data_IF_654195397986
#
_entry.id   IF_654195397986
#
_cell.length_a   1.000
_cell.length_b   1.000
_cell.length_c   1.000
_cell.angle_alpha   90.00
_cell.angle_beta   90.00
_cell.angle_gamma   90.00
#
_symmetry.space_group_name_H-M   'P 1'
#
loop_
_entity.id
_entity.type
_entity.pdbx_description
1 polymer ?
#
# COMPACT_ATOMS: atom_id res chain seq x y z
N UNK A 1 14.48 24.06 37.31
CA UNK A 1 14.79 23.77 35.49
C UNK A 1 15.75 22.54 35.72
N UNK A 2 16.89 22.50 36.38
CA UNK A 2 17.57 21.18 35.56
C UNK A 2 16.78 19.73 35.94
N UNK A 3 15.99 19.55 36.90
CA UNK A 3 15.15 18.50 36.68
C UNK A 3 13.94 17.90 35.51
N UNK A 4 13.75 19.61 35.13
CA UNK A 4 12.83 19.42 33.25
C UNK A 4 13.57 18.85 32.32
N UNK A 5 14.79 19.10 32.56
CA UNK A 5 15.99 19.04 32.09
C UNK A 5 16.30 17.30 31.62
N UNK A 6 16.69 16.75 32.83
CA UNK A 6 16.93 15.41 33.29
C UNK A 6 15.61 14.57 32.85
N UNK A 7 14.05 14.72 33.07
CA UNK A 7 13.15 14.19 32.72
C UNK A 7 13.07 13.93 31.25
N UNK A 8 13.01 15.40 30.06
CA UNK A 8 12.56 15.29 28.99
C UNK A 8 14.04 14.34 28.46
N UNK A 9 14.84 14.53 28.66
CA UNK A 9 16.17 13.42 28.56
C UNK A 9 16.32 11.96 28.53
N UNK A 10 15.65 11.86 29.87
CA UNK A 10 15.35 10.31 30.15
C UNK A 10 13.72 9.77 29.28
N UNK A 11 12.91 10.95 29.16
CA UNK A 11 11.35 10.59 28.25
C UNK A 11 12.01 10.67 26.71
N UNK A 12 12.95 11.25 26.14
CA UNK A 12 13.40 10.90 25.02
C UNK A 12 14.60 9.30 24.48
N UNK A 13 15.70 9.36 25.53
CA UNK A 13 16.26 7.73 25.97
C UNK A 13 15.25 6.95 25.97
N UNK A 14 14.69 7.08 26.73
CA UNK A 14 13.25 5.51 26.66
C UNK A 14 12.61 5.56 25.39
N UNK A 15 12.44 6.59 24.75
CA UNK A 15 11.64 6.01 23.24
C UNK A 15 12.43 6.23 22.48
N UNK A 16 14.31 6.07 22.50
CA UNK A 16 15.18 5.51 21.90
C UNK A 16 15.09 4.43 21.92
N UNK A 17 15.16 3.90 23.11
CA UNK A 17 15.34 2.42 22.98
C UNK A 17 14.19 1.44 22.76
N UNK A 18 13.27 1.68 22.54
CA UNK A 18 11.90 0.99 21.57
C UNK A 18 12.42 1.52 20.12
N UNK A 19 13.03 1.43 19.77
CA UNK A 19 13.41 1.40 18.53
C UNK A 19 13.72 -0.92 18.19
N UNK A 20 12.23 -1.21 17.65
CA UNK A 20 12.01 -1.92 17.73
C UNK A 20 13.19 -2.18 16.25
N UNK A 21 14.18 -2.86 16.21
CA UNK A 21 14.69 -2.98 14.95
C UNK A 21 14.25 -4.43 14.52
N UNK A 22 13.31 -4.57 13.64
CA UNK A 22 12.05 -5.57 13.24
C UNK A 22 13.07 -6.44 12.30
N UNK A 23 13.97 -7.04 12.83
CA UNK A 23 14.68 -7.78 11.53
C UNK A 23 14.28 -9.19 11.74
N UNK A 24 13.89 -9.90 10.44
CA UNK A 24 13.79 -10.65 10.13
C UNK A 24 15.22 -11.99 10.42
N UNK A 25 15.13 -13.23 11.27
CA UNK A 25 16.24 -13.86 11.43
C UNK A 25 16.70 -14.29 10.02
N UNK A 26 17.85 -14.63 10.07
CA UNK A 26 18.78 -14.74 9.35
C UNK A 26 19.25 -16.47 9.45
N UNK A 27 19.13 -17.43 8.69
CA UNK A 27 19.83 -18.37 8.48
C UNK A 27 21.16 -18.54 7.84
N UNK A 28 22.33 -19.03 8.22
CA UNK A 28 23.28 -19.55 7.26
C UNK A 28 22.85 -20.79 6.46
N UNK A 29 23.80 -20.99 5.55
CA UNK A 29 24.05 -21.94 4.40
C UNK A 29 23.66 -23.09 5.15
N UNK A 30 24.78 -23.50 6.41
CA UNK A 30 24.68 -24.78 6.73
C UNK A 30 23.53 -25.38 7.41
N UNK A 31 22.50 -24.55 7.95
CA UNK A 31 21.76 -24.41 8.84
C UNK A 31 20.57 -24.81 7.98
N UNK A 32 20.20 -24.09 6.83
CA UNK A 32 19.65 -24.73 5.59
C UNK A 32 19.44 -26.19 4.81
N UNK A 33 20.52 -25.97 4.78
CA UNK A 33 20.94 -27.14 4.16
C UNK A 33 21.00 -28.62 5.11
N UNK A 34 20.95 -28.56 6.21
CA UNK A 34 21.04 -29.43 7.35
C UNK A 34 19.27 -29.74 7.76
N UNK A 35 18.84 -28.26 7.52
CA UNK A 35 17.45 -28.43 7.21
C UNK A 35 16.55 -29.64 5.85
N UNK A 36 17.29 -29.10 4.92
CA UNK A 36 17.00 -29.81 3.94
C UNK A 36 16.94 -31.17 3.86
N UNK A 37 19.05 -31.33 4.09
CA UNK A 37 19.31 -33.02 4.17
C UNK A 37 18.61 -34.20 4.57
N UNK A 38 18.42 -33.71 5.85
CA UNK A 38 17.45 -34.02 7.41
C UNK A 38 15.86 -34.43 6.82
N UNK A 39 14.90 -33.47 6.36
CA UNK A 39 13.92 -34.06 5.56
C UNK A 39 13.46 -34.29 4.07
N UNK A 40 14.55 -34.50 3.31
CA UNK A 40 14.68 -35.28 1.98
C UNK A 40 14.70 -37.02 2.45
N UNK A 41 15.40 -37.45 3.56
CA UNK A 41 15.49 -38.40 3.66
C UNK A 41 14.38 -39.19 4.72
N UNK A 42 13.79 -37.99 5.47
CA UNK A 42 12.72 -39.10 6.15
C UNK A 42 11.61 -39.35 5.38
N UNK A 43 10.61 -40.52 5.97
CA UNK A 43 9.56 -41.16 5.38
C UNK A 43 8.30 -39.74 5.62
N UNK A 44 8.45 -38.64 6.14
CA UNK A 44 7.12 -38.21 6.59
C UNK A 44 6.77 -37.31 4.96
N UNK A 45 7.76 -36.56 3.98
CA UNK A 45 7.39 -36.01 2.65
C UNK A 45 7.40 -37.28 2.11
N UNK A 46 6.10 -36.84 0.84
CA UNK A 46 5.98 -37.60 -0.80
C UNK A 46 7.46 -37.98 -1.06
N UNK A 47 7.52 -39.27 -1.97
CA UNK A 47 8.73 -39.46 -2.20
C UNK A 47 9.28 -38.18 -3.44
N UNK A 48 8.18 -37.94 -3.90
CA UNK A 48 8.67 -36.82 -5.08
C UNK A 48 9.64 -35.70 -4.46
N UNK A 49 8.73 -35.41 -3.14
CA UNK A 49 9.35 -34.15 -2.71
C UNK A 49 10.84 -34.43 -2.19
N UNK A 50 10.67 -35.83 -1.81
CA UNK A 50 12.10 -36.08 -1.19
C UNK A 50 13.59 -35.80 -2.38
N UNK A 51 12.52 -36.26 -3.04
CA UNK A 51 14.00 -36.45 -4.46
C UNK A 51 13.90 -35.15 -4.80
N UNK A 52 13.18 -34.37 -5.08
CA UNK A 52 13.38 -32.67 -5.73
C UNK A 52 14.63 -32.06 -4.76
N UNK A 53 14.13 -32.26 -3.12
CA UNK A 53 14.52 -31.46 -2.45
C UNK A 53 16.53 -32.31 -2.25
N UNK A 54 16.55 -33.62 -2.42
CA UNK A 54 18.17 -33.74 -2.53
C UNK A 54 18.54 -33.46 -3.87
N UNK A 55 18.32 -33.04 -5.03
CA UNK A 55 18.80 -32.68 -5.94
C UNK A 55 19.39 -30.80 -5.75
N UNK A 56 18.77 -29.70 -4.75
CA UNK A 56 18.96 -28.53 -4.69
C UNK A 56 20.37 -28.40 -4.21
N UNK A 57 21.00 -29.05 -3.31
CA UNK A 57 22.39 -29.07 -3.22
C UNK A 57 23.57 -29.07 -4.44
N UNK A 58 23.11 -30.01 -5.05
CA UNK A 58 24.10 -30.68 -6.38
C UNK A 58 23.77 -29.50 -7.23
N UNK A 59 22.49 -29.10 -7.85
CA UNK A 59 22.41 -27.50 -8.61
C UNK A 59 22.80 -26.27 -8.13
N UNK A 60 22.68 -26.43 -6.52
CA UNK A 60 23.12 -24.66 -6.34
C UNK A 60 24.74 -24.73 -6.35
N UNK A 61 25.24 -26.11 -5.63
CA UNK A 61 26.85 -26.01 -5.64
C UNK A 61 26.86 -26.25 -7.49
N UNK A 62 26.68 -26.55 -8.43
CA UNK A 62 27.28 -26.55 -9.74
C UNK A 62 27.71 -25.05 -9.90
N UNK A 63 29.19 -25.86 -10.75
CA UNK A 63 29.93 -24.28 -10.74
C UNK A 63 29.40 -24.03 -12.57
N UNK A 64 27.97 -24.04 -12.89
CA UNK A 64 27.51 -23.41 -14.24
C UNK A 64 26.23 -22.62 -13.18
N UNK A 65 25.97 -22.98 -12.16
CA UNK A 65 25.12 -22.25 -11.47
C UNK A 65 25.34 -20.71 -10.97
N UNK A 66 24.66 -19.45 -11.06
CA UNK A 66 25.08 -18.20 -10.63
C UNK A 66 24.96 -18.57 -9.13
N UNK A 67 26.17 -17.60 -8.76
CA UNK A 67 26.22 -17.98 -7.30
C UNK A 67 25.11 -17.06 -6.36
N UNK A 68 24.38 -15.86 -7.02
CA UNK A 68 23.57 -15.24 -6.80
C UNK A 68 22.41 -16.14 -6.40
N UNK A 69 21.91 -16.89 -7.07
CA UNK A 69 20.59 -17.87 -7.15
C UNK A 69 21.07 -18.61 -5.57
N UNK A 70 22.08 -18.87 -5.12
CA UNK A 70 22.35 -19.66 -3.99
C UNK A 70 22.32 -18.91 -2.73
N UNK A 71 22.63 -17.70 -2.98
CA UNK A 71 22.55 -16.89 -2.08
C UNK A 71 21.07 -16.45 -1.82
N UNK A 72 20.00 -16.20 -2.70
CA UNK A 72 19.10 -16.14 -2.73
C UNK A 72 18.24 -16.79 -2.20
N UNK A 73 18.51 -18.25 -2.45
CA UNK A 73 17.87 -19.17 -2.22
C UNK A 73 17.48 -19.64 -0.66
N UNK A 74 19.29 -19.56 -0.01
CA UNK A 74 19.61 -19.28 1.57
C UNK A 74 18.88 -18.32 2.46
N UNK A 75 19.05 -17.00 1.71
CA UNK A 75 17.91 -15.94 2.16
C UNK A 75 16.57 -15.98 2.45
N UNK A 76 15.73 -16.94 1.56
CA UNK A 76 14.35 -16.93 1.54
C UNK A 76 14.15 -17.87 3.03
N UNK A 77 15.18 -18.34 3.37
CA UNK A 77 14.67 -19.00 4.76
C UNK A 77 15.20 -18.45 6.10
N UNK A 78 13.56 -17.95 6.64
CA UNK A 78 13.41 -17.37 7.51
C UNK A 78 12.54 -17.59 9.23
N UNK A 79 12.67 -16.73 9.51
CA UNK A 79 11.43 -16.54 11.17
C UNK A 79 11.45 -14.89 11.40
N UNK A 80 10.38 -14.87 11.76
CA UNK A 80 10.21 -13.10 12.84
C UNK A 80 8.53 -13.05 13.26
N UNK A 81 8.12 -12.22 13.49
CA UNK A 81 6.67 -11.91 14.33
C UNK A 81 5.70 -12.23 13.72
N UNK A 82 4.58 -12.59 13.92
CA UNK A 82 4.09 -12.99 12.71
C UNK A 82 3.11 -12.18 12.83
N UNK A 83 2.56 -11.02 13.71
CA UNK A 83 2.10 -9.75 13.27
C UNK A 83 1.92 -8.86 12.58
N UNK A 84 3.25 -9.04 12.37
CA UNK A 84 3.95 -8.24 10.83
C UNK A 84 3.92 -8.42 9.34
N UNK A 85 3.16 -10.01 9.53
CA UNK A 85 2.56 -10.26 8.19
C UNK A 85 1.35 -9.95 7.72
N UNK A 86 0.67 -9.55 8.82
CA UNK A 86 -0.61 -8.70 8.40
C UNK A 86 -0.73 -7.29 8.19
N UNK A 87 0.18 -6.79 8.99
CA UNK A 87 0.82 -5.39 8.96
C UNK A 87 1.46 -4.65 7.90
N UNK A 88 2.02 -3.11 8.05
CA UNK A 88 2.67 -2.36 6.99
C UNK A 88 4.01 -2.87 6.72
N UNK A 89 4.22 -3.83 7.87
CA UNK A 89 5.67 -4.42 8.04
C UNK A 89 6.26 -5.76 7.03
N UNK A 90 4.45 -6.38 5.91
CA UNK A 90 4.53 -7.14 5.44
C UNK A 90 5.80 -7.41 4.06
N UNK A 91 6.58 -6.11 3.57
CA UNK A 91 7.45 -5.93 2.77
C UNK A 91 8.21 -6.87 2.64
N UNK A 92 8.79 -7.33 3.93
CA UNK A 92 10.01 -7.89 4.44
C UNK A 92 10.02 -9.27 3.85
N UNK A 93 8.64 -9.74 4.42
CA UNK A 93 7.81 -11.59 3.68
C UNK A 93 7.96 -11.26 2.37
N UNK A 94 7.28 -10.40 1.36
CA UNK A 94 7.39 -10.47 0.16
C UNK A 94 8.77 -10.43 -0.62
N UNK A 95 9.51 -9.33 0.19
CA UNK A 95 11.33 -9.21 -0.38
C UNK A 95 11.55 -11.23 -0.05
N UNK A 96 11.70 -11.74 1.09
CA UNK A 96 11.96 -12.99 0.82
C UNK A 96 11.02 -14.07 -0.18
N UNK A 97 9.94 -13.88 -0.06
CA UNK A 97 9.36 -14.46 -1.22
C UNK A 97 9.76 -14.56 -2.63
N UNK A 98 10.45 -12.89 -2.56
CA UNK A 98 10.97 -12.17 -4.41
C UNK A 98 11.98 -12.98 -4.44
N UNK A 99 13.45 -13.28 -3.28
CA UNK A 99 14.41 -14.05 -3.29
C UNK A 99 14.39 -15.43 -3.64
N UNK A 100 13.35 -16.12 -3.03
CA UNK A 100 12.82 -17.36 -3.38
C UNK A 100 12.34 -17.98 -4.83
N UNK A 101 11.75 -16.85 -5.46
CA UNK A 101 11.59 -16.74 -7.56
C UNK A 101 12.84 -16.66 -8.04
N UNK A 102 13.29 -15.90 -7.30
CA UNK A 102 14.80 -15.06 -8.30
C UNK A 102 16.07 -16.50 -8.25
N UNK A 103 16.47 -17.02 -7.02
CA UNK A 103 16.32 -18.08 -7.31
C UNK A 103 16.49 -19.28 -8.25
N UNK A 104 14.85 -19.69 -8.18
CA UNK A 104 14.47 -20.41 -9.33
C UNK A 104 15.02 -19.98 -11.22
N UNK A 105 15.74 -18.52 -11.03
CA UNK A 105 15.91 -18.46 -12.00
C UNK A 105 15.26 -17.89 -12.74
N UNK A 106 13.51 -17.46 -12.30
CA UNK A 106 12.56 -17.19 -13.29
C UNK A 106 12.83 -15.68 -14.19
N UNK A 107 12.58 -15.66 -15.01
CA UNK A 107 12.92 -13.93 -15.40
C UNK A 107 11.16 -13.97 -16.44
N UNK A 108 10.90 -12.47 -16.41
CA UNK A 108 10.21 -11.78 -17.45
C UNK A 108 9.33 -12.55 -18.10
N UNK A 109 10.63 -13.12 -19.28
CA UNK A 109 9.91 -13.72 -20.47
C UNK A 109 10.32 -15.18 -20.16
N UNK A 110 11.15 -15.39 -19.77
CA UNK A 110 11.93 -17.52 -19.63
C UNK A 110 11.44 -18.18 -18.18
N UNK A 111 10.38 -18.94 -18.27
CA UNK A 111 10.19 -19.91 -17.21
C UNK A 111 11.01 -20.69 -16.45
N UNK A 112 11.49 -20.53 -15.30
CA UNK A 112 11.97 -21.60 -14.38
C UNK A 112 12.15 -22.90 -15.02
N UNK A 113 12.76 -23.84 -15.43
CA UNK A 113 12.85 -25.25 -15.40
C UNK A 113 12.77 -25.92 -14.17
N UNK A 114 13.13 -25.24 -12.78
CA UNK A 114 12.73 -25.90 -11.65
C UNK A 114 12.61 -24.42 -10.60
N UNK A 115 10.98 -24.50 -10.91
CA UNK A 115 9.88 -23.91 -10.06
C UNK A 115 10.28 -23.90 -8.90
N UNK A 116 10.28 -22.85 -8.09
CA UNK A 116 10.27 -22.70 -6.35
C UNK A 116 9.01 -22.06 -6.39
N UNK A 117 8.47 -22.48 -5.00
CA UNK A 117 7.46 -21.60 -3.98
C UNK A 117 7.92 -21.25 -3.27
N UNK A 118 8.10 -19.84 -2.25
CA UNK A 118 8.01 -19.40 -1.21
C UNK A 118 6.66 -19.81 -0.39
N UNK A 119 7.01 -20.18 1.02
CA UNK A 119 5.94 -20.79 1.58
C UNK A 119 6.02 -20.02 2.98
N UNK A 120 5.14 -20.18 3.87
CA UNK A 120 5.13 -19.12 5.07
C UNK A 120 3.97 -19.68 5.99
N UNK A 121 4.34 -19.94 7.05
CA UNK A 121 3.33 -20.26 8.21
C UNK A 121 3.74 -19.82 9.87
N UNK A 122 2.68 -19.76 10.62
CA UNK A 122 2.29 -19.66 11.99
C UNK A 122 1.45 -20.00 12.53
N UNK A 123 1.31 -20.29 13.80
CA UNK A 123 0.15 -20.44 14.47
C UNK A 123 -1.12 -18.87 15.20
N UNK A 124 -2.10 -19.37 14.36
CA UNK A 124 -3.10 -18.44 14.24
C UNK A 124 -3.67 -17.99 15.89
N UNK A 125 -3.35 -18.66 16.16
CA UNK A 125 -3.76 -18.73 18.43
C UNK A 125 -2.71 -17.59 18.80
N UNK A 126 -1.98 -17.58 18.38
CA UNK A 126 -0.64 -16.67 18.74
C UNK A 126 -0.15 -15.18 18.02
N UNK A 127 -0.57 -15.31 16.78
CA UNK A 127 -0.48 -14.30 16.30
C UNK A 127 -0.46 -12.85 16.66
N UNK A 128 -0.84 -12.59 17.71
CA UNK A 128 -1.19 -11.41 18.00
C UNK A 128 -0.59 -11.25 19.40
N UNK A 129 -0.41 -12.59 20.05
CA UNK A 129 0.96 -12.40 21.67
C UNK A 129 2.48 -12.92 21.20
N UNK A 130 2.94 -12.47 20.04
CA UNK A 130 3.88 -12.31 20.02
C UNK A 130 4.59 -13.78 19.12
N UNK A 131 3.47 -14.21 18.34
CA UNK A 131 3.43 -15.64 17.98
C UNK A 131 4.84 -15.43 16.50
N UNK A 132 5.47 -16.76 16.59
CA UNK A 132 6.66 -16.87 15.75
C UNK A 132 5.75 -17.15 14.06
N UNK A 133 6.20 -16.38 12.66
CA UNK A 133 6.03 -16.93 11.58
C UNK A 133 7.18 -17.44 10.92
N UNK A 134 7.06 -18.69 10.06
CA UNK A 134 8.52 -19.44 9.50
C UNK A 134 8.28 -19.13 8.20
N UNK A 135 9.42 -18.69 7.27
CA UNK A 135 9.44 -19.26 5.87
C UNK A 135 10.39 -20.02 5.11
N UNK A 136 10.18 -20.42 4.62
CA UNK A 136 10.71 -21.25 3.66
C UNK A 136 10.90 -21.32 2.02
N UNK A 137 11.84 -21.51 1.38
CA UNK A 137 11.28 -21.99 -0.26
C UNK A 137 11.60 -23.72 -0.65
N UNK A 138 10.78 -23.84 -1.48
CA UNK A 138 10.65 -25.45 -2.04
C UNK A 138 10.64 -25.60 -3.29
N UNK A 139 10.56 -26.48 -3.85
CA UNK A 139 10.37 -27.04 -5.30
C UNK A 139 8.72 -27.09 -5.35
N UNK A 140 8.32 -26.99 -6.51
CA UNK A 140 6.88 -26.63 -6.82
C UNK A 140 6.69 -28.17 -6.45
N UNK A 141 6.83 -29.31 -6.46
CA UNK A 141 6.62 -30.82 -6.35
C UNK A 141 6.27 -30.85 -4.59
N UNK A 142 7.07 -30.44 -4.19
CA UNK A 142 7.11 -30.28 -2.59
C UNK A 142 5.83 -29.26 -2.01
N UNK A 143 4.91 -28.40 -3.22
CA UNK A 143 3.67 -28.15 -2.47
C UNK A 143 3.09 -28.90 -1.50
N UNK A 144 2.16 -29.63 -1.62
CA UNK A 144 1.65 -30.96 -0.86
C UNK A 144 2.20 -30.93 0.33
N UNK A 145 3.36 -30.94 0.78
CA UNK A 145 4.17 -31.53 1.67
C UNK A 145 4.78 -30.03 2.60
N UNK A 146 3.81 -28.74 2.14
CA UNK A 146 4.21 -27.78 2.90
C UNK A 146 4.28 -27.08 4.18
N UNK A 147 3.21 -27.66 4.73
CA UNK A 147 2.84 -28.09 6.23
C UNK A 147 3.58 -28.58 6.74
N UNK A 148 4.26 -29.76 6.79
CA UNK A 148 4.83 -30.86 7.19
C UNK A 148 6.63 -30.14 7.09
N UNK A 149 6.76 -29.10 5.68
CA UNK A 149 7.81 -28.84 5.68
C UNK A 149 8.45 -27.75 6.58
N UNK A 150 7.15 -26.48 6.90
CA UNK A 150 6.86 -26.09 7.82
C UNK A 150 6.72 -25.92 9.66
N UNK A 151 6.40 -27.12 9.81
CA UNK A 151 6.60 -27.86 10.74
C UNK A 151 7.79 -27.95 11.46
N UNK A 152 8.74 -28.90 10.60
CA UNK A 152 9.18 -29.15 10.55
C UNK A 152 10.83 -28.00 10.68
N UNK A 153 10.54 -27.17 9.65
CA UNK A 153 11.54 -25.87 10.10
C UNK A 153 11.36 -25.39 10.77
N UNK A 154 10.00 -25.06 11.78
CA UNK A 154 9.91 -24.49 12.90
C UNK A 154 10.85 -25.36 14.01
N UNK A 155 10.82 -26.53 13.91
CA UNK A 155 11.03 -27.40 14.96
C UNK A 155 12.47 -27.47 15.13
N UNK A 156 13.22 -27.33 13.67
CA UNK A 156 14.66 -27.01 13.57
C UNK A 156 14.94 -25.67 14.77
N UNK A 157 14.38 -24.58 14.15
CA UNK A 157 14.94 -23.02 14.32
C UNK A 157 14.17 -22.50 15.47
N UNK A 158 13.69 -23.03 16.03
CA UNK A 158 12.47 -22.03 17.37
C UNK A 158 12.46 -23.61 18.08
N UNK A 159 12.33 -22.90 19.62
CA UNK A 159 11.57 -23.74 20.80
C UNK A 159 10.30 -24.12 21.02
N UNK A 160 9.44 -23.50 19.98
CA UNK A 160 8.13 -23.59 20.17
C UNK A 160 7.41 -24.56 19.83
N UNK A 161 6.76 -25.11 20.46
CA UNK A 161 5.45 -26.40 20.37
C UNK A 161 4.97 -26.35 19.67
N UNK A 162 4.38 -24.90 19.49
CA UNK A 162 2.61 -25.11 18.66
C UNK A 162 2.64 -24.83 17.16
N UNK A 163 2.06 -26.12 16.87
CA UNK A 163 1.72 -26.55 15.41
C UNK A 163 1.55 -25.34 14.59
N UNK A 164 1.86 -25.34 13.75
CA UNK A 164 2.07 -24.46 12.45
C UNK A 164 0.59 -24.74 11.48
N UNK A 165 -0.97 -24.08 12.26
CA UNK A 165 -1.94 -24.47 11.76
C UNK A 165 -2.66 -23.60 10.15
N UNK A 166 -1.80 -22.44 10.24
CA UNK A 166 -2.11 -21.38 8.83
C UNK A 166 -0.81 -21.62 8.11
N UNK A 167 -0.79 -21.96 6.68
CA UNK A 167 -0.05 -21.68 6.38
C UNK A 167 -0.33 -21.19 4.73
N UNK A 168 0.40 -20.69 3.87
CA UNK A 168 0.20 -19.88 2.62
C UNK A 168 1.42 -19.72 1.26
N UNK A 169 1.52 -19.89 0.59
CA UNK A 169 2.74 -20.14 -0.45
C UNK A 169 2.70 -19.13 -1.66
N UNK A 170 3.67 -17.99 -2.15
CA UNK A 170 3.36 -17.45 -3.23
C UNK A 170 4.19 -18.61 -4.09
N UNK A 171 3.61 -18.15 -5.40
CA UNK A 171 4.78 -19.01 -6.38
C UNK A 171 5.03 -17.81 -7.68
N UNK A 172 5.89 -17.91 -8.47
CA UNK A 172 6.45 -16.69 -9.52
C UNK A 172 5.28 -17.10 -10.54
N UNK A 173 4.71 -18.00 -10.65
CA UNK A 173 3.92 -17.56 -11.85
C UNK A 173 2.03 -18.17 -11.41
N UNK A 174 1.41 -17.32 -11.92
CA UNK A 174 0.00 -16.96 -11.76
C UNK A 174 -0.42 -18.74 -12.68
N UNK A 175 -1.53 -19.26 -12.19
CA UNK A 175 -2.58 -20.35 -13.03
C UNK A 175 -3.01 -20.06 -14.34
N UNK A 176 -3.40 -18.91 -14.20
CA UNK A 176 -4.05 -18.21 -15.30
C UNK A 176 -3.67 -16.70 -15.19
N UNK A 177 -3.18 -16.31 -16.95
CA UNK A 177 -2.75 -15.04 -17.46
C UNK A 177 -3.90 -14.30 -16.67
N UNK A 178 -3.59 -12.78 -16.55
CA UNK A 178 -4.29 -11.60 -15.96
C UNK A 178 -5.70 -11.06 -17.21
N UNK A 179 -5.79 -11.49 -18.58
CA UNK A 179 -6.70 -11.75 -18.91
C UNK A 179 -7.92 -13.16 -18.99
N UNK A 180 -7.63 -14.08 -18.88
CA UNK A 180 -8.29 -14.95 -18.50
C UNK A 180 -9.18 -14.74 -17.36
N UNK A 181 -8.78 -14.06 -16.71
CA UNK A 181 -9.39 -13.64 -15.05
C UNK A 181 -10.34 -12.88 -15.07
N UNK A 182 -12.17 -12.75 -14.77
CA UNK A 182 -13.04 -12.79 -15.54
C UNK A 182 -12.69 -11.23 -14.39
N UNK A 183 -12.37 -11.17 -13.53
CA UNK A 183 -12.55 -10.14 -12.43
C UNK A 183 -11.64 -8.75 -13.29
N UNK A 184 -10.20 -9.06 -13.40
CA UNK A 184 -9.54 -8.27 -14.40
C UNK A 184 -9.87 -8.00 -15.27
N UNK A 185 -10.13 -8.54 -16.19
CA UNK A 185 -10.67 -8.30 -17.46
C UNK A 185 -11.62 -7.15 -17.61
N UNK A 186 -12.68 -7.78 -16.49
CA UNK A 186 -13.88 -6.53 -16.10
C UNK A 186 -13.25 -5.20 -16.03
N UNK A 187 -12.37 -5.17 -15.02
CA UNK A 187 -11.63 -3.43 -14.61
C UNK A 187 -11.04 -3.32 -15.61
N UNK A 188 -9.95 -3.80 -16.60
CA UNK A 188 -9.67 -3.22 -17.68
C UNK A 188 -10.90 -2.66 -18.46
N UNK A 189 -11.76 -3.54 -19.05
CA UNK A 189 -12.78 -2.88 -19.78
C UNK A 189 -13.28 -1.62 -19.41
N UNK A 190 -13.74 -1.84 -17.98
CA UNK A 190 -14.56 -0.64 -17.27
C UNK A 190 -13.04 0.50 -17.25
N UNK A 191 -12.09 0.57 -17.26
CA UNK A 191 -11.13 1.14 -16.95
C UNK A 191 -10.78 2.08 -18.80
N UNK A 192 -10.99 1.51 -19.78
CA UNK A 192 -11.06 1.36 -21.09
C UNK A 192 -12.05 2.33 -21.65
N UNK A 193 -13.66 1.70 -20.93
CA UNK A 193 -14.93 2.40 -21.47
C UNK A 193 -14.67 4.12 -20.52
N UNK A 194 -14.14 4.08 -18.95
CA UNK A 194 -14.36 5.47 -18.59
C UNK A 194 -13.06 6.32 -19.28
N UNK A 195 -11.78 5.83 -19.56
CA UNK A 195 -11.32 6.53 -20.72
C UNK A 195 -11.40 6.97 -21.94
N UNK A 196 -12.26 6.49 -22.66
CA UNK A 196 -12.97 6.43 -24.16
C UNK A 196 -13.97 7.30 -24.05
N UNK A 197 -14.77 7.59 -23.01
CA UNK A 197 -15.99 8.56 -22.27
C UNK A 197 -15.27 9.94 -22.24
N UNK A 198 -13.85 9.94 -21.22
CA UNK A 198 -13.03 11.48 -21.16
C UNK A 198 -12.89 12.21 -22.26
N UNK A 199 -12.12 10.80 -23.53
CA UNK A 199 -11.62 11.82 -24.80
C UNK A 199 -13.01 11.61 -25.43
N UNK A 200 -14.18 11.31 -25.64
CA UNK A 200 -15.31 11.79 -26.29
C UNK A 200 -15.96 13.05 -25.78
N UNK A 201 -15.94 13.03 -24.45
CA UNK A 201 -16.24 14.40 -24.08
C UNK A 201 -15.46 15.60 -23.89
N UNK A 202 -14.38 15.07 -23.98
CA UNK A 202 -13.24 16.19 -24.26
C UNK A 202 -13.27 17.00 -25.44
N UNK A 203 -13.40 16.26 -26.69
CA UNK A 203 -13.41 16.24 -28.13
C UNK A 203 -14.52 16.95 -28.07
N UNK A 204 -15.19 16.21 -27.60
CA UNK A 204 -17.00 17.44 -28.22
C UNK A 204 -16.77 18.70 -27.26
N UNK A 205 -16.29 18.88 -26.01
CA UNK A 205 -16.21 20.56 -25.47
C UNK A 205 -15.31 21.34 -26.54
N UNK A 206 -14.27 20.64 -27.12
CA UNK A 206 -13.72 21.81 -27.52
C UNK A 206 -14.46 21.80 -29.09
N UNK A 207 -14.93 20.93 -29.90
CA UNK A 207 -15.62 21.11 -31.32
C UNK A 207 -16.93 22.53 -30.53
N UNK A 208 -17.48 21.69 -29.61
CA UNK A 208 -18.92 22.84 -29.14
C UNK A 208 -18.77 23.75 -28.52
N UNK A 209 -17.96 23.71 -27.61
CA UNK A 209 -17.73 24.59 -26.94
C UNK A 209 -18.58 23.89 -25.78
N UNK A 210 -19.10 25.56 -24.76
CA UNK A 210 -20.10 25.17 -23.78
C UNK A 210 -21.38 25.20 -24.09
N UNK A 211 -21.72 25.36 -25.37
CA UNK A 211 -23.25 25.67 -25.76
C UNK A 211 -24.17 24.48 -26.34
N UNK A 212 -24.98 24.58 -25.14
CA UNK A 212 -26.47 23.17 -25.22
C UNK A 212 -26.84 23.24 -23.87
N UNK A 213 -28.10 23.30 -23.81
CA UNK A 213 -29.41 23.55 -23.09
C UNK A 213 -29.64 21.83 -22.59
N UNK A 214 -29.30 21.16 -23.09
CA UNK A 214 -29.65 19.46 -22.57
C UNK A 214 -29.09 18.58 -21.56
N UNK A 215 -29.53 18.25 -20.67
CA UNK A 215 -29.38 17.72 -19.08
C UNK A 215 -28.18 16.75 -19.70
N UNK A 216 -27.93 15.85 -20.60
CA UNK A 216 -27.27 14.90 -21.12
C UNK A 216 -26.00 15.35 -21.61
N UNK A 217 -26.27 16.20 -22.37
CA UNK A 217 -24.78 17.14 -22.74
C UNK A 217 -24.11 18.01 -21.46
N UNK A 218 -24.36 18.19 -20.56
CA UNK A 218 -23.81 18.52 -19.59
C UNK A 218 -23.53 17.63 -18.33
N UNK A 219 -24.47 15.90 -18.10
CA UNK A 219 -23.44 14.97 -17.81
C UNK A 219 -22.28 14.50 -18.50
N UNK A 220 -22.47 14.78 -19.98
CA UNK A 220 -21.10 14.49 -20.50
C UNK A 220 -20.01 15.10 -20.65
N UNK A 221 -20.11 16.51 -20.73
CA UNK A 221 -19.53 17.61 -20.48
C UNK A 221 -18.98 17.60 -18.80
N UNK A 222 -19.72 16.89 -17.63
CA UNK A 222 -18.69 16.65 -16.66
C UNK A 222 -17.43 15.71 -16.53
N UNK A 223 -17.09 14.86 -17.47
CA UNK A 223 -16.11 13.75 -17.57
C UNK A 223 -15.29 14.80 -18.64
N UNK A 224 -15.63 16.34 -19.20
CA UNK A 224 -14.46 16.90 -20.04
C UNK A 224 -13.33 16.98 -19.16
N UNK A 225 -12.23 16.46 -19.65
CA UNK A 225 -10.66 16.34 -19.16
C UNK A 225 -10.66 17.89 -19.31
N UNK A 226 -10.84 18.94 -20.11
CA UNK A 226 -10.30 20.08 -19.98
C UNK A 226 -11.31 21.05 -19.64
N UNK A 227 -12.61 20.62 -19.15
CA UNK A 227 -13.36 21.27 -18.41
C UNK A 227 -13.23 21.34 -16.60
N UNK A 228 -12.89 19.86 -16.06
CA UNK A 228 -12.30 19.80 -15.33
C UNK A 228 -10.53 19.88 -14.89
N UNK A 229 -9.75 20.24 -15.32
CA UNK A 229 -8.68 20.78 -15.03
C UNK A 229 -8.59 22.29 -15.70
N UNK A 230 -9.27 23.08 -15.98
CA UNK A 230 -9.35 24.34 -16.38
C UNK A 230 -10.45 24.86 -14.47
N UNK A 231 -11.17 23.97 -14.05
CA UNK A 231 -12.06 23.89 -12.77
C UNK A 231 -10.81 23.70 -11.93
N UNK A 232 -9.67 22.83 -11.94
CA UNK A 232 -8.82 22.63 -11.10
C UNK A 232 -7.71 23.85 -10.86
N UNK A 233 -7.53 24.12 -11.80
CA UNK A 233 -6.44 25.74 -11.87
C UNK A 233 -6.82 26.83 -11.58
N UNK A 234 -8.43 27.14 -11.66
CA UNK A 234 -8.82 28.16 -11.86
C UNK A 234 -9.71 28.76 -10.19
N UNK A 235 -8.95 30.21 -10.09
CA UNK A 235 -9.22 30.84 -8.56
C UNK A 235 -10.40 31.11 -8.48
N UNK A 236 -11.28 31.21 -7.48
CA UNK A 236 -12.62 31.11 -7.43
C UNK A 236 -12.23 32.79 -7.45
N UNK A 237 -13.87 33.33 -7.94
CA UNK A 237 -14.35 34.88 -8.43
C UNK A 237 -14.36 35.54 -6.91
N UNK A 238 -14.63 34.99 -5.85
CA UNK A 238 -15.41 35.17 -4.51
C UNK A 238 -14.61 35.30 -3.61
N UNK A 239 -13.10 36.23 -2.89
CA UNK A 239 -12.46 35.38 -2.30
C UNK A 239 -13.24 35.24 -0.48
N UNK A 240 -13.96 36.03 -0.36
CA UNK A 240 -14.90 35.62 0.98
C UNK A 240 -15.83 33.97 0.99
N UNK A 241 -15.43 33.89 -0.39
CA UNK A 241 -16.77 32.02 -0.15
C UNK A 241 -15.57 31.40 0.16
N UNK A 242 -14.29 31.45 0.29
CA UNK A 242 -13.33 30.43 -0.02
C UNK A 242 -11.99 30.86 1.15
N UNK A 243 -11.70 29.76 1.46
CA UNK A 243 -10.39 30.06 2.59
C UNK A 243 -9.07 29.73 1.26
N UNK A 244 -8.51 30.65 0.93
CA UNK A 244 -7.45 30.74 0.09
C UNK A 244 -6.69 29.73 0.51
N UNK A 245 -6.13 29.72 2.12
CA UNK A 245 -4.83 28.64 2.21
C UNK A 245 -5.28 27.23 2.16
N UNK A 246 -6.45 26.88 2.24
CA UNK A 246 -6.74 25.37 1.65
C UNK A 246 -6.06 24.90 0.12
N UNK A 247 -5.91 26.02 -0.57
CA UNK A 247 -5.60 25.45 -2.01
C UNK A 247 -4.21 25.45 -1.81
N UNK A 248 -3.13 25.50 -0.76
CA UNK A 248 -1.96 25.96 -0.64
C UNK A 248 -1.71 24.31 0.22
N UNK A 249 -2.24 24.03 1.45
CA UNK A 249 -2.84 22.35 1.74
C UNK A 249 -3.13 20.99 0.50
N UNK A 250 -3.87 21.83 -0.24
CA UNK A 250 -4.04 20.42 -0.99
C UNK A 250 -2.99 20.32 -2.04
N UNK A 251 -2.07 21.38 -2.84
CA UNK A 251 -1.41 21.63 -3.52
C UNK A 251 0.14 20.55 -2.83
N UNK A 252 0.23 20.83 -1.47
CA UNK A 252 1.17 20.10 -1.07
C UNK A 252 0.80 18.92 -0.65
N UNK A 253 -0.30 18.05 -0.12
CA UNK A 253 -1.05 17.08 0.46
C UNK A 253 -0.68 16.25 -1.04
N UNK A 254 -1.37 16.62 -2.36
CA UNK A 254 -1.23 16.14 -3.39
C UNK A 254 -0.30 15.61 -4.17
N UNK A 255 1.02 17.04 -4.21
CA UNK A 255 2.62 16.35 -3.74
C UNK A 255 3.00 15.45 -3.54
N UNK A 256 3.19 15.43 -1.73
CA UNK A 256 3.23 14.68 -1.15
C UNK A 256 3.04 13.04 -1.15
N UNK A 257 1.56 12.69 -1.28
CA UNK A 257 1.20 11.80 -1.53
C UNK A 257 2.19 11.08 -2.69
N UNK A 258 1.85 11.80 -4.53
CA UNK A 258 2.42 11.77 -5.36
C UNK A 258 4.15 11.09 -4.78
N UNK A 259 4.83 11.92 -4.16
CA UNK A 259 5.68 11.10 -4.04
C UNK A 259 6.00 9.83 -3.11
N UNK A 260 5.66 10.19 -1.91
CA UNK A 260 5.16 8.96 -1.44
C UNK A 260 5.33 8.04 -1.50
N UNK A 261 3.83 7.59 -2.82
CA UNK A 261 3.58 6.26 -3.22
C UNK A 261 4.83 5.81 -4.79
N UNK A 262 5.98 6.95 -5.03
CA UNK A 262 6.52 7.06 -5.88
C UNK A 262 7.90 6.16 -5.05
N UNK A 263 7.79 6.56 -3.95
CA UNK A 263 8.98 6.17 -3.38
C UNK A 263 8.90 4.33 -3.21
N UNK A 264 7.11 3.70 -2.52
CA UNK A 264 7.06 2.77 -1.94
C UNK A 264 7.01 1.62 -3.04
N UNK A 265 6.38 2.36 -4.54
CA UNK A 265 6.12 1.70 -5.35
C UNK A 265 7.47 1.11 -6.35
N UNK A 266 8.64 2.33 -6.32
CA UNK A 266 10.22 1.78 -6.94
C UNK A 266 10.37 0.28 -5.97
N UNK A 267 10.29 0.41 -5.20
CA UNK A 267 11.21 -0.73 -4.31
C UNK A 267 10.92 -2.15 -4.99
N UNK A 268 10.31 -2.44 -5.56
CA UNK A 268 9.57 -3.44 -6.80
C UNK A 268 10.24 -3.71 -8.11
N UNK A 269 11.09 -2.80 -7.99
CA UNK A 269 12.14 -2.36 -9.41
C UNK A 269 13.74 -2.60 -8.42
N UNK A 270 13.92 -2.26 -7.08
CA UNK A 270 15.37 -1.91 -7.24
C UNK A 270 15.99 -3.46 -6.98
N UNK A 271 17.13 -3.90 -6.77
CA UNK A 271 18.04 -4.52 -6.72
C UNK A 271 18.37 -4.94 -5.26
N UNK A 272 19.18 -3.65 -4.99
CA UNK A 272 19.24 -3.51 -3.34
C UNK A 272 18.21 -2.99 -2.78
N UNK A 273 17.22 -3.46 -2.42
CA UNK A 273 15.69 -3.38 -1.69
C UNK A 273 15.96 -2.57 -0.39
N UNK A 274 16.57 -3.57 0.48
CA UNK A 274 16.97 -3.37 1.88
C UNK A 274 17.70 -2.11 2.20
N UNK A 275 19.07 -2.17 1.53
CA UNK A 275 20.06 -1.04 1.68
C UNK A 275 19.39 0.11 1.56
N UNK A 276 18.34 0.47 0.56
CA UNK A 276 17.18 1.23 0.23
C UNK A 276 16.37 1.56 1.31
N UNK A 277 15.88 1.05 2.31
CA UNK A 277 14.98 0.71 3.19
C UNK A 277 15.87 1.06 4.53
N UNK A 278 16.89 0.93 4.63
CA UNK A 278 17.67 1.31 5.74
C UNK A 278 18.55 2.66 5.74
N UNK A 279 18.46 2.91 4.47
CA UNK A 279 18.78 4.64 4.10
C UNK A 279 17.43 5.11 4.30
N UNK A 280 16.39 4.74 3.61
CA UNK A 280 15.08 5.26 3.98
C UNK A 280 15.15 5.77 5.83
N UNK A 281 15.13 4.65 6.93
CA UNK A 281 14.66 4.50 7.85
C UNK A 281 15.66 5.23 8.96
N UNK A 282 17.08 5.35 8.72
CA UNK A 282 18.23 5.06 9.32
C UNK A 282 18.66 6.99 9.12
N UNK A 283 17.54 7.82 8.53
CA UNK A 283 18.29 8.84 7.91
C UNK A 283 16.48 10.04 8.47
N UNK A 284 16.72 10.31 9.04
CA UNK A 284 15.77 11.65 10.00
C UNK A 284 15.60 12.40 8.95
N UNK A 285 15.94 12.86 8.01
CA UNK A 285 15.44 13.99 6.98
C UNK A 285 14.51 13.10 5.95
N UNK A 286 14.46 11.62 5.85
CA UNK A 286 13.68 11.19 4.92
C UNK A 286 12.72 10.07 6.06
N UNK A 287 12.14 11.23 7.13
CA UNK A 287 11.13 10.78 7.53
C UNK A 287 9.61 11.00 6.98
N UNK A 288 9.97 12.45 6.21
CA UNK A 288 8.83 13.51 5.48
C UNK A 288 8.37 12.21 4.38
N UNK A 289 9.62 11.46 3.50
CA UNK A 289 8.80 10.35 2.68
C UNK A 289 8.08 9.24 3.29
N UNK A 290 8.89 8.49 4.66
CA UNK A 290 8.48 7.74 5.09
C UNK A 290 7.38 8.00 5.71
N UNK A 291 6.32 8.36 6.16
CA UNK A 291 5.45 9.17 6.70
C UNK A 291 4.19 9.46 5.74
N UNK A 292 4.49 9.49 4.86
CA UNK A 292 3.24 9.58 3.33
C UNK A 292 2.19 9.38 3.62
N UNK A 293 1.88 7.84 4.29
CA UNK A 293 0.61 7.64 4.71
C UNK A 293 -0.04 9.16 5.46
N UNK A 294 0.23 9.50 6.42
CA UNK A 294 -0.22 10.66 7.13
C UNK A 294 -0.75 11.63 6.03
N UNK A 295 -0.28 12.02 4.84
CA UNK A 295 -1.17 12.61 3.72
C UNK A 295 -2.80 12.43 4.04
N UNK A 296 -3.38 10.90 4.24
CA UNK A 296 -4.75 10.68 4.59
C UNK A 296 -5.30 11.81 5.75
N UNK A 297 -4.75 11.74 6.86
CA UNK A 297 -5.24 13.23 7.65
C UNK A 297 -5.51 14.70 6.79
N UNK A 298 -4.71 14.96 6.34
CA UNK A 298 -4.82 16.09 5.76
C UNK A 298 -5.76 16.19 4.96
N UNK A 299 -6.31 15.43 4.42
CA UNK A 299 -7.56 14.80 3.24
C UNK A 299 -8.47 14.62 3.88
N UNK A 300 -8.74 14.14 5.34
CA UNK A 300 -9.89 14.54 6.25
C UNK A 300 -9.88 15.70 6.94
N UNK A 301 -8.93 16.58 7.17
CA UNK A 301 -9.08 18.12 7.83
C UNK A 301 -9.45 18.80 6.59
N UNK A 302 -9.39 18.11 5.84
CA UNK A 302 -9.75 19.66 4.97
C UNK A 302 -11.29 19.36 3.87
N UNK A 303 -11.48 17.95 4.52
CA UNK A 303 -12.78 17.51 4.32
C UNK A 303 -13.88 17.85 5.43
N UNK A 304 -13.23 17.63 6.71
CA UNK A 304 -14.12 18.23 7.03
C UNK A 304 -14.44 19.87 7.61
N UNK A 305 -13.08 20.55 7.48
CA UNK A 305 -13.15 22.05 7.29
C UNK A 305 -13.89 22.62 6.32
N UNK A 306 -13.80 22.39 5.08
CA UNK A 306 -14.71 22.50 4.22
C UNK A 306 -16.48 22.60 4.22
N UNK A 307 -16.66 21.04 4.79
CA UNK A 307 -18.19 20.94 5.46
C UNK A 307 -18.45 21.64 6.51
N UNK A 308 -17.50 22.04 7.75
CA UNK A 308 -18.12 22.69 8.50
C UNK A 308 -18.03 24.26 7.95
N UNK A 309 -16.79 24.58 7.32
CA UNK A 309 -16.74 26.24 7.05
C UNK A 309 -18.53 26.56 5.92
N UNK A 310 -18.79 25.39 5.09
CA UNK A 310 -19.97 25.95 4.29
C UNK A 310 -21.73 25.57 5.32
N UNK A 311 -21.17 24.81 6.00
CA UNK A 311 -22.63 24.61 6.90
C UNK A 311 -22.78 26.42 7.99
N UNK A 312 -21.46 26.30 8.59
CA UNK A 312 -21.62 27.50 9.46
C UNK A 312 -22.18 28.64 8.07
N UNK A 313 -21.16 29.01 6.86
CA UNK A 313 -21.85 30.01 6.24
C UNK A 313 -23.09 29.71 5.92
N UNK A 314 -23.90 28.77 5.70
CA UNK A 314 -24.60 28.64 5.00
C UNK A 314 -26.24 28.93 6.32
N UNK A 315 -25.61 28.82 7.37
CA UNK A 315 -26.28 29.19 9.10
C UNK A 315 -26.53 30.87 8.64
N UNK A 316 -25.45 31.08 8.72
CA UNK A 316 -24.80 32.50 8.81
C UNK A 316 -26.06 33.65 7.99
N UNK A 317 -25.68 33.10 6.42
CA UNK A 317 -26.41 34.00 5.64
C UNK A 317 -28.57 33.33 5.68
N UNK A 318 -28.69 32.70 6.30
CA UNK A 318 -30.03 32.27 6.85
C UNK A 318 -30.49 33.04 7.75
N UNK A 319 -29.62 33.81 8.97
CA UNK A 319 -29.65 33.90 9.73
C UNK A 319 -29.76 35.79 9.96
N UNK A 320 -28.85 35.94 8.62
CA UNK A 320 -28.85 37.71 7.92
C UNK A 320 -30.18 37.79 7.05
N UNK A 321 -30.41 36.93 6.19
CA UNK A 321 -31.68 37.27 5.46
C UNK A 321 -32.87 36.83 6.59
N UNK A 322 -33.00 36.40 7.72
CA UNK A 322 -34.36 36.49 8.53
C UNK A 322 -34.04 38.20 9.32
N UNK A 323 -33.18 38.53 9.75
CA UNK A 323 -32.67 39.57 10.03
C UNK A 323 -33.21 40.65 9.50
N UNK A 324 -32.71 40.56 7.93
CA UNK A 324 -33.19 42.03 7.15
C UNK A 324 -34.62 41.67 7.15
N UNK A 325 -35.19 40.48 7.23
CA UNK A 325 -36.52 40.34 6.70
C UNK A 325 -37.52 40.69 8.06
N UNK A 326 -36.71 40.50 9.38
CA UNK A 326 -37.52 41.20 10.53
C UNK A 326 -36.93 42.77 10.55
N UNK A 327 -36.18 43.35 10.27
CA UNK A 327 -35.67 44.65 10.35
C UNK A 327 -36.62 45.56 9.13
N UNK A 328 -36.82 44.79 8.06
CA UNK A 328 -37.64 44.95 7.31
C UNK A 328 -39.16 44.28 7.06
N UNK A 329 -40.01 44.46 8.06
CA UNK A 329 -41.04 43.60 7.99
C UNK A 329 -41.78 44.02 6.32
N UNK A 330 -41.55 43.05 5.59
CA UNK A 330 -42.63 43.54 4.16
C UNK A 330 -43.72 44.60 3.63
N UNK A 331 -44.19 45.08 5.02
CA UNK A 331 -45.13 46.12 5.22
C UNK A 331 -44.33 47.19 5.02
N UNK A 332 -43.68 47.42 5.33
CA UNK A 332 -42.76 48.82 5.46
C UNK A 332 -42.53 49.30 3.99
N UNK A 333 -42.37 48.50 3.25
CA UNK A 333 -41.79 48.83 1.41
C UNK A 333 -43.49 49.62 0.70
N UNK A 334 -44.51 49.04 1.33
CA UNK A 334 -45.86 49.10 0.93
C UNK A 334 -46.44 50.30 1.45
N UNK A 335 -45.88 50.69 2.72
CA UNK A 335 -46.27 52.46 3.47
C UNK A 335 -45.14 53.34 2.57
N UNK A 336 -43.94 53.32 2.52
CA UNK A 336 -43.24 54.03 1.41
C UNK A 336 -43.29 54.96 0.12
N UNK A 337 -44.06 53.30 0.00
CA UNK A 337 -44.53 53.52 -1.99
C UNK A 337 -46.08 54.67 -1.86
N UNK A 338 -46.86 54.19 -0.53
CA UNK A 338 -48.31 55.07 -0.40
C UNK A 338 -48.29 56.42 -0.12
N UNK A 339 -46.93 57.22 0.33
CA UNK A 339 -46.66 58.15 0.60
C UNK A 339 -46.55 59.45 -0.33
N UNK A 340 -46.08 59.01 -1.30
CA UNK A 340 -45.90 59.79 -2.56
C UNK A 340 -46.47 59.99 -3.42
N UNK A 341 -47.65 59.58 -3.51
CA UNK A 341 -48.78 59.81 -4.51
C UNK A 341 -50.17 60.69 -3.89
N UNK A 342 -49.69 61.50 -3.15
CA UNK A 342 -50.67 62.52 -2.84
C UNK A 342 -49.56 64.25 -2.84
N UNK A 343 -49.55 64.34 -3.96
CA UNK A 343 -49.32 65.61 -4.51
C UNK A 343 -50.04 66.05 -5.73
#
# INVERSE_FOLDING_TARGET
>A
MWQSVVLSVLFIISFHAEISISELNNYNEKIVFTFINAVAKRSNVSQLCGDSLTKIGPYLFDYNTIPAQKEFFITAYTSGDAEQFFSRDQDRWVFRAYKCIQAAGEAPYSKSEHPLHYCFGYNENNEKSNGVAYGICIPSTCYNDRNKLLDEWRSMVSTDTLAVDYTSCTKSRHDQQWYQKPIAMAEFILHQNFMLLVVVATVYHIKKGKQTRNRWTEILLAFSAKKNLLKLIRMPKDSQSTITCMFGMRFLSMVWTVIGHSFIFVQAYLDNVEEYKDDMVDHFYNQWITNFTLGVDTFLVLSATLTAFTWFTKIHRNLSDNEVNDVLPSNCCNQMLSNNNDS
#
